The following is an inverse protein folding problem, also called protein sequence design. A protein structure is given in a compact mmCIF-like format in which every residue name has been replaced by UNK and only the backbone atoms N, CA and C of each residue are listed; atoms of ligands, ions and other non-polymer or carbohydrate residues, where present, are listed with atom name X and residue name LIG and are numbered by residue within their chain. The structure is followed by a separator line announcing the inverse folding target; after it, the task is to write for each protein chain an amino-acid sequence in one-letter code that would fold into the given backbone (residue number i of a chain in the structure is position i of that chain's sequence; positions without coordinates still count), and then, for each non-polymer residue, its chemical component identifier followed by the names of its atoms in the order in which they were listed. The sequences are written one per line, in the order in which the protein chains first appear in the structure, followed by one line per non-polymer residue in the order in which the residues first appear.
data_IF_919125760420
#
_entry.id   IF_919125760420
#
_cell.length_a   1.000
_cell.length_b   1.000
_cell.length_c   1.000
_cell.angle_alpha   90.00
_cell.angle_beta   90.00
_cell.angle_gamma   90.00
#
_symmetry.space_group_name_H-M   'P 1'
#
loop_
_entity.id
_entity.type
_entity.pdbx_description
1 polymer ?
#
# COMPACT_ATOMS: atom_id res chain seq x y z
N UNK A 1 -16.03 -0.53 -13.94
CA UNK A 1 -15.03 -1.09 -12.76
C UNK A 1 -15.70 0.14 -11.85
N UNK A 2 -15.36 -1.05 -10.57
CA UNK A 2 -15.06 -0.47 -9.42
C UNK A 2 -14.55 0.31 -8.94
N UNK A 3 -14.96 1.57 -8.38
CA UNK A 3 -14.36 3.04 -7.82
C UNK A 3 -13.52 2.74 -6.52
N UNK A 4 -14.00 2.26 -5.69
CA UNK A 4 -13.58 1.94 -4.29
C UNK A 4 -12.23 1.39 -4.44
N UNK A 5 -11.75 0.75 -4.65
CA UNK A 5 -9.61 0.88 -4.58
C UNK A 5 -9.13 2.05 -4.62
N UNK A 6 -9.44 2.53 -5.88
CA UNK A 6 -9.00 3.98 -6.20
C UNK A 6 -9.39 5.06 -5.27
N UNK A 7 -10.61 5.51 -4.77
CA UNK A 7 -11.25 5.92 -3.78
C UNK A 7 -10.54 5.36 -2.33
N UNK A 8 -10.39 4.92 -2.13
CA UNK A 8 -9.27 3.84 -0.81
C UNK A 8 -7.99 4.41 -0.74
N UNK A 9 -7.31 4.29 -2.21
CA UNK A 9 -6.02 4.72 -1.91
C UNK A 9 -5.55 6.71 -2.17
N UNK A 10 -6.55 7.06 -2.69
CA UNK A 10 -6.57 8.57 -2.68
C UNK A 10 -6.86 9.15 -1.46
N UNK A 11 -8.04 8.11 -0.43
CA UNK A 11 -7.91 9.14 1.26
C UNK A 11 -7.05 8.47 1.75
N UNK A 12 -6.30 7.36 1.44
CA UNK A 12 -4.83 7.16 2.13
C UNK A 12 -3.98 8.24 1.98
N UNK A 13 -3.75 8.57 0.66
CA UNK A 13 -2.54 9.39 0.13
C UNK A 13 -2.80 11.23 0.60
N UNK A 14 -4.45 11.38 0.81
CA UNK A 14 -4.83 12.52 1.51
C UNK A 14 -4.51 12.97 2.98
N UNK A 15 -4.48 11.70 3.67
CA UNK A 15 -4.17 11.42 5.44
C UNK A 15 -3.01 11.66 5.71
N UNK A 16 -1.67 10.73 4.46
CA UNK A 16 -0.63 11.08 4.64
C UNK A 16 0.18 12.25 4.04
N UNK A 17 -1.12 13.26 3.34
CA UNK A 17 -0.24 14.74 3.04
C UNK A 17 -0.76 15.08 4.00
N UNK A 18 -2.05 15.30 4.85
CA UNK A 18 -2.45 16.03 6.26
C UNK A 18 -1.53 16.12 7.23
N UNK A 19 -0.75 14.60 7.28
CA UNK A 19 0.28 14.38 8.49
C UNK A 19 1.81 14.78 8.34
N UNK A 20 2.00 15.22 6.78
CA UNK A 20 3.07 15.82 6.68
C UNK A 20 3.29 16.72 6.09
N UNK A 21 1.86 17.58 6.39
CA UNK A 21 1.69 19.40 6.53
C UNK A 21 2.15 19.19 8.39
N UNK A 22 1.30 18.40 9.31
CA UNK A 22 1.63 18.73 10.50
C UNK A 22 2.66 18.78 11.08
N UNK A 23 3.58 17.80 10.29
CA UNK A 23 4.89 17.08 10.94
C UNK A 23 5.97 18.35 10.40
N UNK A 24 5.54 19.21 9.16
CA UNK A 24 6.54 20.21 8.36
C UNK A 24 6.13 21.50 9.15
N UNK A 25 5.06 21.74 9.37
CA UNK A 25 4.64 23.20 10.35
C UNK A 25 4.97 23.06 12.11
N UNK A 26 5.46 21.64 12.21
CA UNK A 26 5.37 21.33 14.00
C UNK A 26 3.89 21.75 14.54
N UNK A 27 2.43 20.99 13.65
CA UNK A 27 1.34 21.77 14.31
C UNK A 27 1.10 20.91 15.55
N UNK A 28 1.05 21.49 16.93
CA UNK A 28 1.05 21.38 18.22
C UNK A 28 2.16 20.50 19.24
N UNK A 29 3.34 21.32 18.44
CA UNK A 29 4.68 20.47 18.96
C UNK A 29 5.11 19.43 18.70
N UNK A 30 4.77 18.54 17.99
CA UNK A 30 5.23 17.19 17.86
C UNK A 30 6.30 17.23 17.67
N UNK A 31 7.03 18.19 17.55
CA UNK A 31 8.51 18.14 17.30
C UNK A 31 9.07 17.70 18.39
N UNK A 32 8.69 18.27 19.43
CA UNK A 32 8.77 17.75 21.07
C UNK A 32 8.95 16.68 21.66
N UNK A 33 7.77 15.50 20.94
CA UNK A 33 7.54 14.35 21.23
C UNK A 33 8.38 13.46 20.16
N UNK A 34 8.29 13.61 18.83
CA UNK A 34 9.74 13.13 18.04
C UNK A 34 10.47 14.32 17.87
N UNK A 35 11.86 13.87 18.07
CA UNK A 35 12.54 14.34 17.81
C UNK A 35 13.53 14.50 15.78
N UNK A 36 13.08 13.31 15.50
CA UNK A 36 13.20 12.91 14.41
C UNK A 36 12.05 12.95 13.16
N UNK A 37 11.25 13.74 13.71
CA UNK A 37 9.92 14.81 12.81
C UNK A 37 10.01 14.96 11.62
N UNK A 38 10.82 15.57 11.51
CA UNK A 38 11.52 15.89 9.93
C UNK A 38 11.83 14.93 8.94
N UNK A 39 11.60 13.64 9.57
CA UNK A 39 12.33 12.35 8.66
C UNK A 39 10.71 12.09 7.77
N UNK A 40 9.76 11.98 9.20
CA UNK A 40 8.30 12.03 9.30
C UNK A 40 7.91 12.60 7.92
N UNK A 41 7.81 14.00 7.56
CA UNK A 41 7.97 14.79 6.62
C UNK A 41 8.05 13.92 5.29
N UNK A 42 9.67 13.89 4.51
CA UNK A 42 10.04 13.10 3.84
C UNK A 42 8.94 11.65 3.47
N UNK A 43 9.00 10.63 4.44
CA UNK A 43 7.77 9.56 4.29
C UNK A 43 7.00 9.85 4.14
N UNK A 44 5.95 10.85 5.00
CA UNK A 44 4.79 10.44 4.50
C UNK A 44 4.23 11.67 3.56
N UNK A 45 5.13 12.15 2.82
CA UNK A 45 5.15 13.20 1.58
C UNK A 45 5.24 12.44 0.46
N UNK A 46 6.37 11.72 0.68
CA UNK A 46 6.84 10.45 -0.34
C UNK A 46 5.47 9.74 -0.57
N UNK A 47 4.83 9.05 0.19
CA UNK A 47 3.64 7.99 0.58
C UNK A 47 2.43 9.13 -0.23
N UNK A 48 2.15 10.05 0.47
CA UNK A 48 1.04 11.08 -0.23
C UNK A 48 1.30 11.16 -1.52
N UNK A 49 2.37 11.46 -2.15
CA UNK A 49 2.87 11.79 -3.73
C UNK A 49 2.25 10.92 -4.46
N UNK A 50 2.84 9.27 -4.30
CA UNK A 50 2.61 8.20 -4.72
C UNK A 50 1.29 7.98 -4.68
N UNK A 51 0.65 7.47 -3.44
CA UNK A 51 -0.58 7.39 -3.30
C UNK A 51 -1.75 8.31 -4.25
N UNK A 52 -1.37 9.56 -4.01
CA UNK A 52 -2.65 10.58 -4.86
C UNK A 52 -2.35 10.99 -5.94
N UNK A 53 -0.97 10.10 -6.72
CA UNK A 53 -0.98 10.38 -8.34
C UNK A 53 -1.71 8.88 -8.67
N UNK A 54 -1.15 7.95 -8.31
CA UNK A 54 -1.89 6.67 -9.00
C UNK A 54 -3.43 6.55 -8.40
N UNK A 55 -3.56 6.97 -7.51
CA UNK A 55 -5.15 7.07 -6.67
C UNK A 55 -6.17 7.80 -7.97
N UNK A 56 -5.12 9.12 -8.41
CA UNK A 56 -5.67 10.41 -9.32
C UNK A 56 -6.31 9.32 -10.75
N UNK A 57 -4.97 8.75 -11.04
CA UNK A 57 -5.07 8.29 -12.52
C UNK A 57 -5.87 7.30 -12.45
N UNK A 58 -6.19 6.12 -11.84
CA UNK A 58 -6.96 5.07 -11.22
C UNK A 58 -8.43 5.70 -11.61
N UNK A 59 -8.47 6.94 -10.52
CA UNK A 59 -9.89 7.52 -10.71
C UNK A 59 -10.60 8.20 -12.03
N UNK A 60 -9.52 8.45 -12.57
CA UNK A 60 -9.81 9.69 -13.89
C UNK A 60 -10.03 8.48 -15.36
N UNK A 61 -9.37 7.14 -15.00
CA UNK A 61 -9.22 6.34 -15.74
C UNK A 61 -10.84 6.26 -16.46
N UNK A 62 -11.15 6.23 -17.79
CA UNK A 62 -12.78 6.05 -18.01
C UNK A 62 -12.07 4.83 -19.14
N UNK A 63 -12.69 3.22 -18.63
CA UNK A 63 -12.18 2.57 -19.40
C UNK A 63 -13.66 2.34 -20.49
N UNK A 64 -12.42 1.57 -21.59
CA UNK A 64 -13.33 1.50 -22.98
C UNK A 64 -13.93 0.55 -22.66
N UNK A 65 -15.11 0.67 -23.66
CA UNK A 65 -16.13 -0.48 -24.04
C UNK A 65 -15.61 -2.08 -24.26
N UNK A 66 -14.51 -2.36 -24.81
CA UNK A 66 -13.62 -3.01 -24.66
C UNK A 66 -12.95 -3.64 -23.82
N UNK A 67 -12.63 -2.90 -22.95
CA UNK A 67 -11.55 -3.19 -21.79
C UNK A 67 -12.87 -3.29 -20.70
N UNK A 68 -14.01 -3.11 -20.82
CA UNK A 68 -15.31 -3.95 -19.98
C UNK A 68 -15.67 -4.74 -20.07
N UNK A 69 -15.60 -5.70 -21.56
CA UNK A 69 -16.04 -6.98 -22.04
C UNK A 69 -14.94 -7.34 -21.59
N UNK A 70 -13.37 -7.51 -21.78
CA UNK A 70 -12.36 -8.37 -21.31
C UNK A 70 -12.56 -8.21 -19.80
N UNK A 71 -12.77 -6.86 -19.00
CA UNK A 71 -12.74 -7.36 -17.69
C UNK A 71 -13.74 -8.38 -16.90
N UNK A 72 -15.04 -8.68 -17.22
CA UNK A 72 -15.80 -9.40 -17.36
C UNK A 72 -15.63 -10.89 -17.74
N UNK A 73 -15.01 -11.26 -18.87
CA UNK A 73 -14.78 -12.54 -18.98
C UNK A 73 -14.15 -13.27 -18.34
N UNK A 74 -14.57 -14.21 -17.98
CA UNK A 74 -14.64 -15.47 -16.61
C UNK A 74 -12.81 -16.02 -16.97
N UNK A 75 -12.33 -15.90 -18.35
CA UNK A 75 -10.60 -16.47 -18.57
C UNK A 75 -9.87 -15.23 -17.97
N UNK A 76 -9.99 -14.61 -17.85
CA UNK A 76 -9.55 -13.19 -17.82
C UNK A 76 -9.46 -12.43 -16.82
N UNK A 77 -10.53 -12.88 -15.91
CA UNK A 77 -10.87 -12.49 -14.39
C UNK A 77 -9.91 -14.24 -13.70
N UNK A 78 -10.20 -15.19 -14.08
CA UNK A 78 -8.97 -15.97 -13.84
C UNK A 78 -7.68 -15.69 -14.11
N UNK A 79 -7.24 -15.74 -15.00
CA UNK A 79 -5.77 -15.00 -15.64
C UNK A 79 -5.26 -13.76 -14.72
N UNK A 80 -5.79 -12.88 -14.08
CA UNK A 80 -5.71 -11.32 -13.66
C UNK A 80 -5.59 -11.88 -11.92
N UNK A 81 -6.68 -12.96 -11.71
CA UNK A 81 -6.46 -13.33 -10.18
C UNK A 81 -5.36 -14.13 -10.19
N UNK A 82 -4.96 -15.07 -11.13
CA UNK A 82 -3.50 -15.77 -11.15
C UNK A 82 -1.95 -15.24 -10.78
N UNK A 83 -2.23 -13.82 -11.79
CA UNK A 83 -0.89 -13.04 -11.84
C UNK A 83 -0.99 -12.28 -10.65
N UNK A 84 -2.29 -11.76 -9.71
CA UNK A 84 -2.60 -10.94 -8.79
C UNK A 84 -1.86 -11.87 -7.42
N UNK A 85 -1.81 -13.19 -7.81
CA UNK A 85 -1.62 -14.02 -6.46
C UNK A 85 -0.04 -13.74 -6.93
N UNK A 86 0.64 -14.25 -8.06
CA UNK A 86 2.09 -14.25 -8.11
C UNK A 86 2.46 -13.00 -8.13
N UNK A 87 2.05 -11.59 -7.93
CA UNK A 87 2.39 -10.57 -7.65
C UNK A 87 2.86 -10.64 -5.85
N UNK A 88 1.84 -10.68 -5.34
CA UNK A 88 1.84 -11.16 -4.20
C UNK A 88 2.87 -11.86 -3.63
N UNK A 89 3.14 -12.85 -3.57
CA UNK A 89 3.75 -14.34 -3.56
C UNK A 89 5.21 -13.55 -3.99
N UNK A 90 5.62 -12.95 -4.89
CA UNK A 90 6.89 -11.99 -4.88
C UNK A 90 6.90 -11.01 -4.07
N UNK A 91 6.56 -10.35 -4.20
CA UNK A 91 5.84 -9.31 -2.56
C UNK A 91 6.60 -9.56 -1.42
N UNK A 92 5.99 -10.54 -1.14
CA UNK A 92 6.25 -11.58 0.25
C UNK A 92 8.01 -11.85 0.08
N UNK A 93 8.41 -12.23 -0.78
CA UNK A 93 9.85 -12.57 -0.80
C UNK A 93 10.41 -11.54 -0.80
N UNK A 94 10.33 -10.13 -1.68
CA UNK A 94 11.52 -8.97 -1.65
C UNK A 94 11.06 -8.13 -0.81
N UNK A 95 10.00 -7.86 -0.73
CA UNK A 95 9.77 -6.98 0.61
C UNK A 95 10.68 -7.09 2.52
N UNK A 96 10.85 -8.19 2.71
CA UNK A 96 11.50 -8.59 3.80
C UNK A 96 13.04 -8.80 2.94
N UNK A 97 13.22 -9.19 2.00
CA UNK A 97 14.85 -9.08 1.74
C UNK A 97 15.24 -8.02 1.51
N UNK A 98 14.78 -7.04 0.53
CA UNK A 98 14.69 -5.60 0.65
C UNK A 98 14.80 -4.69 1.97
N UNK A 99 14.22 -4.93 3.13
CA UNK A 99 14.29 -4.78 4.41
C UNK A 99 15.86 -5.15 5.59
N UNK A 100 15.84 -6.33 5.06
CA UNK A 100 17.17 -7.17 5.17
C UNK A 100 18.42 -6.10 5.30
N UNK A 101 18.23 -6.18 3.62
CA UNK A 101 19.76 -5.47 3.05
C UNK A 101 19.69 -4.15 3.34
N UNK A 102 18.77 -3.43 3.58
CA UNK A 102 18.64 -1.92 4.35
C UNK A 102 18.49 -1.75 5.74
N UNK A 103 18.60 -2.86 6.43
CA UNK A 103 19.06 -3.15 7.75
C UNK A 103 21.03 -3.81 8.03
N UNK A 104 21.30 -4.49 6.79
CA UNK A 104 22.35 -4.65 6.82
C UNK A 104 23.48 -3.47 6.63
N UNK A 105 22.95 -2.63 5.75
CA UNK A 105 23.59 -1.50 5.65
C UNK A 105 23.48 -0.21 6.14
N UNK A 106 22.38 -0.27 7.36
CA UNK A 106 22.81 0.92 8.90
C UNK A 106 21.36 1.73 8.00
N UNK A 107 20.84 1.92 7.18
CA UNK A 107 19.84 2.55 6.81
C UNK A 107 18.46 2.27 7.59
N UNK A 108 18.34 1.34 7.99
CA UNK A 108 16.98 0.99 8.89
C UNK A 108 17.31 0.43 10.36
N UNK A 109 16.47 0.84 11.32
CA UNK A 109 16.82 0.59 12.30
C UNK A 109 15.95 -0.76 13.00
N UNK A 110 16.54 -1.70 13.71
CA UNK A 110 15.84 -3.16 14.33
C UNK A 110 14.68 -2.93 14.29
N UNK A 111 13.72 -1.72 14.68
CA UNK A 111 12.40 -1.46 14.84
C UNK A 111 11.96 -1.19 13.45
N UNK A 112 12.66 -0.48 12.54
CA UNK A 112 11.93 -0.81 11.13
C UNK A 112 11.93 -1.86 10.53
N UNK A 113 12.96 -2.72 10.67
CA UNK A 113 12.98 -3.87 9.76
C UNK A 113 11.29 -4.87 10.42
N UNK A 114 11.39 -4.74 11.73
CA UNK A 114 10.57 -5.53 12.18
C UNK A 114 8.82 -4.75 12.21
N UNK A 115 9.12 -4.02 11.49
CA UNK A 115 7.67 -3.28 11.59
C UNK A 115 6.95 -3.60 9.62
N UNK A 116 8.31 -3.56 8.85
CA UNK A 116 8.06 -4.56 7.28
C UNK A 116 7.94 -6.01 7.76
N UNK A 117 8.44 -6.66 8.50
CA UNK A 117 8.24 -8.05 8.53
C UNK A 117 6.56 -8.41 9.44
N UNK A 118 6.31 -7.07 10.29
CA UNK A 118 5.04 -7.31 10.96
C UNK A 118 3.33 -6.80 9.62
N UNK A 119 3.98 -5.63 9.03
CA UNK A 119 3.17 -5.77 7.72
C UNK A 119 2.88 -6.63 6.86
N UNK A 120 3.99 -7.94 6.50
CA UNK A 120 4.15 -9.13 5.65
C UNK A 120 2.93 -10.08 6.53
N UNK A 121 3.27 -9.88 7.72
CA UNK A 121 2.53 -11.16 8.80
C UNK A 121 1.06 -10.30 8.58
N UNK A 122 0.96 -9.49 8.70
CA UNK A 122 -0.33 -8.90 8.72
C UNK A 122 -1.19 -9.29 7.23
N UNK A 123 -0.33 -8.82 6.25
CA UNK A 123 -1.04 -9.09 5.03
C UNK A 123 -1.39 -10.42 4.42
N UNK A 124 -0.72 -11.31 4.79
CA UNK A 124 -0.41 -13.15 4.82
C UNK A 124 -1.70 -13.26 5.72
N UNK A 125 -2.13 -13.19 7.18
CA UNK A 125 -3.10 -13.17 7.74
C UNK A 125 -4.39 -13.08 7.52
N UNK A 126 -4.28 -11.58 6.87
CA UNK A 126 -5.87 -11.18 6.05
C UNK A 126 -6.03 -12.09 4.83
N UNK A 127 -4.50 -12.39 4.06
CA UNK A 127 -4.98 -13.24 2.86
C UNK A 127 -5.72 -14.61 3.23
N UNK A 128 -5.16 -15.17 4.18
CA UNK A 128 -5.95 -16.70 4.31
C UNK A 128 -7.15 -16.30 5.41
N UNK A 129 -7.25 -15.64 6.29
CA UNK A 129 -8.97 -15.03 6.93
C UNK A 129 -10.12 -14.72 5.72
N UNK A 130 -9.13 -14.17 4.54
CA UNK A 130 -10.47 -14.15 3.44
C UNK A 130 -10.35 -15.58 2.35
N UNK A 131 -9.38 -15.78 2.57
CA UNK A 131 -9.95 -17.28 1.52
C UNK A 131 -10.80 -18.38 2.64
N UNK A 132 -10.61 -18.11 4.09
CA UNK A 132 -11.48 -19.23 4.74
C UNK A 132 -12.63 -18.13 5.09
N UNK A 133 -13.17 -16.71 4.54
CA UNK A 133 -14.41 -16.57 4.55
C UNK A 133 -15.14 -17.25 3.27
N UNK A 134 -14.21 -16.96 2.45
CA UNK A 134 -14.72 -17.07 0.89
C UNK A 134 -15.44 -18.54 0.81
N UNK A 135 -14.79 -19.81 1.19
CA UNK A 135 -14.47 -21.15 1.05
C UNK A 135 -16.04 -20.85 2.00
N UNK A 136 -16.82 -20.32 3.11
CA UNK A 136 -17.88 -20.59 4.08
C UNK A 136 -18.82 -20.01 3.23
N UNK A 137 -18.62 -19.10 2.35
CA UNK A 137 -20.10 -18.07 1.46
C UNK A 137 -19.86 -18.20 0.07
N UNK A 138 -19.32 -18.47 -0.62
CA UNK A 138 -19.09 -19.32 -1.93
C UNK A 138 -19.81 -20.96 -1.78
#
# INVERSE_FOLDING_TARGET
MNKKPAVLTLSIGIACALLTVVFALDLGGISTLLPEAYKAVWGFGGCAAALLVCGAFALAHKPTKTELIEQDDERNKAINGKAALLAFEVFSILVPLAGLVLYIVGEVSVAGLLVFIGVEIVATVVYFAQIGRFQKTM
#
